data_IF_065201876216
#
_entry.id   IF_065201876216
#
_cell.length_a   1.000
_cell.length_b   1.000
_cell.length_c   1.000
_cell.angle_alpha   90.00
_cell.angle_beta   90.00
_cell.angle_gamma   90.00
#
_symmetry.space_group_name_H-M   'P 1'
#
loop_
_entity.id
_entity.type
_entity.pdbx_description
1 polymer ?
#
# COMPACT_ATOMS: atom_id res chain seq x y z
N UNK A 1 6.78 -8.18 3.12
CA UNK A 1 6.30 -9.73 3.34
C UNK A 1 8.35 -9.88 3.60
N UNK A 2 7.66 -10.70 4.71
CA UNK A 2 9.18 -11.21 4.95
C UNK A 2 9.24 -12.58 4.07
N UNK A 3 10.42 -13.21 3.14
CA UNK A 3 10.55 -14.35 2.27
C UNK A 3 10.24 -15.75 3.53
N UNK A 4 9.74 -16.49 2.98
CA UNK A 4 8.76 -17.38 3.36
C UNK A 4 9.64 -18.52 4.54
N UNK A 5 11.05 -18.29 3.54
CA UNK A 5 11.99 -19.28 4.79
C UNK A 5 12.41 -18.06 6.11
N UNK A 6 12.45 -17.34 5.92
CA UNK A 6 12.62 -16.22 7.17
C UNK A 6 11.53 -16.28 8.17
N UNK A 7 9.94 -16.20 7.38
CA UNK A 7 8.78 -16.71 8.36
C UNK A 7 8.75 -18.01 8.72
N UNK A 8 9.23 -19.06 7.86
CA UNK A 8 9.79 -20.20 8.81
C UNK A 8 10.75 -20.59 9.93
N UNK A 9 11.68 -19.57 9.42
CA UNK A 9 12.60 -19.86 10.65
C UNK A 9 12.43 -19.37 11.91
N UNK A 10 11.40 -17.93 11.91
CA UNK A 10 10.95 -17.14 13.04
C UNK A 10 9.67 -17.71 13.64
N UNK A 11 8.78 -18.80 12.94
CA UNK A 11 7.96 -19.71 13.67
C UNK A 11 8.75 -20.71 14.07
N UNK A 12 9.65 -21.45 14.00
CA UNK A 12 10.61 -22.54 14.40
C UNK A 12 11.51 -22.20 15.75
N UNK A 13 11.45 -21.21 15.61
CA UNK A 13 12.30 -20.79 17.06
C UNK A 13 11.25 -20.03 18.36
N UNK A 14 10.03 -19.73 17.67
CA UNK A 14 9.16 -19.32 18.80
C UNK A 14 8.48 -20.77 18.95
N UNK A 15 8.74 -21.82 18.32
CA UNK A 15 8.31 -22.87 19.32
C UNK A 15 9.02 -23.84 19.76
N UNK A 16 10.50 -22.87 20.17
CA UNK A 16 11.33 -23.48 21.33
C UNK A 16 12.27 -24.46 20.75
N UNK A 17 12.26 -25.29 19.15
CA UNK A 17 12.96 -26.24 19.19
C UNK A 17 14.20 -26.15 19.10
N UNK A 18 14.86 -24.93 18.65
CA UNK A 18 16.35 -24.78 18.96
C UNK A 18 16.72 -23.54 19.73
N UNK A 19 18.12 -23.70 20.24
CA UNK A 19 18.98 -22.84 21.06
C UNK A 19 19.59 -21.71 19.74
N UNK A 20 19.28 -20.77 19.74
CA UNK A 20 20.29 -20.20 18.27
C UNK A 20 21.41 -19.71 18.63
N UNK A 21 22.49 -19.60 17.98
CA UNK A 21 23.73 -19.16 18.00
C UNK A 21 23.53 -17.92 17.88
N UNK A 22 24.63 -17.34 18.75
CA UNK A 22 24.60 -15.58 18.23
C UNK A 22 24.33 -15.29 16.79
N UNK A 23 24.96 -15.71 15.80
CA UNK A 23 24.33 -15.05 14.41
C UNK A 23 22.86 -15.44 14.21
N UNK A 24 22.06 -16.22 14.23
CA UNK A 24 20.88 -16.45 14.60
C UNK A 24 20.22 -15.15 15.62
N UNK A 25 20.32 -15.05 16.56
CA UNK A 25 19.79 -14.28 17.56
C UNK A 25 20.56 -12.88 17.11
N UNK A 26 21.57 -12.72 16.58
CA UNK A 26 21.33 -11.08 15.80
C UNK A 26 20.60 -10.79 14.68
N UNK A 27 19.84 -12.09 14.00
CA UNK A 27 19.42 -12.18 12.41
C UNK A 27 18.30 -12.27 13.06
N UNK A 28 17.43 -12.48 14.10
CA UNK A 28 16.65 -12.71 14.58
C UNK A 28 15.63 -11.11 15.07
N UNK A 29 16.48 -10.69 15.83
CA UNK A 29 16.52 -9.85 16.72
C UNK A 29 16.49 -8.12 15.47
N UNK A 30 17.03 -8.62 14.49
CA UNK A 30 17.26 -7.49 13.54
C UNK A 30 15.41 -7.72 12.68
N UNK A 31 15.23 -9.00 12.40
CA UNK A 31 13.78 -9.17 11.54
C UNK A 31 12.64 -8.83 12.43
N UNK A 32 12.86 -9.10 13.52
CA UNK A 32 11.47 -8.52 14.50
C UNK A 32 11.98 -7.01 14.57
N UNK A 33 12.85 -6.48 14.66
CA UNK A 33 12.82 -4.72 14.29
C UNK A 33 12.31 -4.53 12.86
N UNK A 34 12.73 -4.73 12.12
CA UNK A 34 12.15 -4.73 10.80
C UNK A 34 10.55 -4.91 10.73
N UNK A 35 10.06 -5.80 11.23
CA UNK A 35 8.81 -6.44 11.79
C UNK A 35 8.01 -5.18 12.05
N UNK A 36 8.39 -5.30 13.44
CA UNK A 36 7.78 -3.91 14.06
C UNK A 36 7.87 -2.66 13.54
N UNK A 37 9.10 -2.02 12.70
CA UNK A 37 9.03 -0.77 11.77
C UNK A 37 7.57 -0.98 10.99
N UNK A 38 7.52 -1.81 10.46
CA UNK A 38 6.34 -2.38 9.49
C UNK A 38 5.07 -1.96 9.75
N UNK A 39 4.86 -2.62 10.87
CA UNK A 39 4.04 -2.55 11.50
C UNK A 39 3.41 -1.14 12.04
N UNK A 40 4.33 -0.55 12.94
CA UNK A 40 4.15 0.94 12.78
C UNK A 40 4.53 1.70 12.30
N UNK A 41 4.71 1.60 10.98
CA UNK A 41 4.12 2.23 9.53
C UNK A 41 2.42 2.03 9.70
N UNK A 42 2.67 1.05 9.14
CA UNK A 42 1.01 0.38 8.81
C UNK A 42 0.23 1.01 9.55
N UNK A 43 -0.12 1.22 11.12
CA UNK A 43 -0.57 1.68 11.88
C UNK A 43 -0.64 3.25 11.95
N UNK A 44 0.45 3.93 11.78
CA UNK A 44 0.74 5.13 11.10
C UNK A 44 -0.23 5.67 10.04
N UNK A 45 -0.25 4.93 8.96
CA UNK A 45 -0.72 5.28 8.13
C UNK A 45 -2.58 4.87 7.64
N UNK A 46 -2.68 3.64 8.79
CA UNK A 46 -3.83 3.32 9.12
C UNK A 46 -4.79 4.67 9.81
N UNK A 47 -4.12 4.91 10.97
CA UNK A 47 -4.79 6.27 11.28
C UNK A 47 -4.94 7.59 10.91
N UNK A 48 -4.05 7.61 10.12
CA UNK A 48 -4.11 8.98 9.12
C UNK A 48 -5.12 8.66 8.16
N UNK A 49 -5.09 7.73 7.10
CA UNK A 49 -6.16 7.47 6.39
C UNK A 49 -7.97 7.50 7.66
N UNK A 50 -8.36 6.88 9.11
CA UNK A 50 -9.20 7.16 9.40
C UNK A 50 -9.17 8.68 9.48
N UNK A 51 -8.36 9.72 10.51
CA UNK A 51 -8.34 10.64 10.69
C UNK A 51 -8.78 11.44 9.22
N UNK A 52 -8.34 11.73 8.11
CA UNK A 52 -8.80 12.20 6.88
C UNK A 52 -10.25 12.24 6.29
N UNK A 53 -10.69 10.64 6.64
CA UNK A 53 -12.43 10.73 6.20
C UNK A 53 -12.56 10.88 4.97
N UNK A 54 -11.76 10.82 4.01
CA UNK A 54 -11.86 11.19 3.02
C UNK A 54 -12.61 10.42 2.17
N UNK A 55 -13.38 11.07 0.42
CA UNK A 55 -14.65 9.99 -0.11
C UNK A 55 -13.95 9.52 -0.95
N UNK A 56 -12.57 9.42 -1.19
CA UNK A 56 -11.69 8.42 -1.98
C UNK A 56 -10.38 8.23 -1.40
N UNK A 57 -10.11 6.74 -1.82
CA UNK A 57 -8.26 6.62 -1.43
C UNK A 57 -7.63 6.04 -2.62
N UNK A 58 -6.27 6.23 -3.01
CA UNK A 58 -5.80 5.96 -3.90
C UNK A 58 -4.33 5.82 -3.33
N UNK A 59 -4.19 4.17 -3.52
CA UNK A 59 -2.96 3.60 -2.76
C UNK A 59 -1.91 3.76 -4.17
N UNK A 60 -1.06 4.28 -4.29
CA UNK A 60 0.07 4.38 -5.42
C UNK A 60 1.52 3.17 -5.03
N UNK A 61 1.76 2.50 -5.77
CA UNK A 61 2.24 1.12 -5.78
C UNK A 61 1.66 0.37 -4.90
N UNK A 62 0.02 -0.28 -5.23
CA UNK A 62 -0.76 -1.00 -3.97
C UNK A 62 0.03 -2.22 -3.85
N UNK A 63 1.38 -2.87 -4.60
CA UNK A 63 1.70 -4.22 -3.96
C UNK A 63 0.58 -5.25 -3.60
N UNK A 64 0.68 -5.64 -2.92
CA UNK A 64 -0.19 -6.18 -1.33
C UNK A 64 -0.97 -5.65 -0.41
N UNK A 65 -1.15 -4.13 -0.68
CA UNK A 65 -1.72 -4.00 0.23
C UNK A 65 -3.10 -4.24 0.62
N UNK A 66 -3.54 -4.52 1.57
CA UNK A 66 -4.91 -5.19 2.68
C UNK A 66 -5.68 -4.26 2.93
N UNK A 67 -5.53 -2.74 2.79
CA UNK A 67 -6.48 -1.91 2.97
C UNK A 67 -8.18 -2.09 2.96
N UNK A 68 -8.01 -2.42 1.71
CA UNK A 68 -9.36 -2.36 1.17
C UNK A 68 -9.98 -3.46 1.68
N UNK A 69 -9.39 -4.51 1.84
CA UNK A 69 -9.98 -5.48 2.57
C UNK A 69 -10.24 -5.62 3.91
N UNK A 70 -9.73 -5.27 5.04
CA UNK A 70 -9.22 -4.91 6.45
C UNK A 70 -9.71 -3.61 7.18
N UNK A 71 -10.09 -2.26 6.66
CA UNK A 71 -10.52 -1.37 7.69
C UNK A 71 -12.02 -0.99 6.91
N UNK A 72 -12.70 -1.26 8.26
CA UNK A 72 -14.29 -0.81 8.18
C UNK A 72 -14.42 0.75 7.79
N UNK A 73 -13.52 1.90 7.74
CA UNK A 73 -13.29 2.88 7.48
C UNK A 73 -13.46 3.17 6.11
N UNK A 74 -13.36 2.20 5.52
CA UNK A 74 -13.41 2.08 3.79
C UNK A 74 -14.52 1.47 3.23
N UNK A 75 -15.68 1.44 4.15
CA UNK A 75 -16.61 0.83 3.52
C UNK A 75 -17.21 1.39 2.91
N UNK A 76 -18.22 3.05 3.07
CA UNK A 76 -18.51 3.70 1.72
C UNK A 76 -17.45 4.42 1.00
N UNK A 77 -16.03 4.34 0.58
CA UNK A 77 -15.08 4.70 -0.26
C UNK A 77 -14.45 3.63 -1.10
N UNK A 78 -14.43 4.58 -2.44
CA UNK A 78 -14.07 3.96 -2.88
C UNK A 78 -12.15 4.01 -3.39
N UNK A 79 -12.38 2.88 -3.57
CA UNK A 79 -10.36 2.42 -3.07
C UNK A 79 -9.68 2.50 -4.85
N UNK A 80 -9.02 3.16 -5.41
CA UNK A 80 -7.55 3.14 -6.16
C UNK A 80 -6.68 2.73 -5.87
N UNK A 81 -6.48 1.16 -6.83
CA UNK A 81 -5.14 0.57 -6.53
C UNK A 81 -4.19 0.33 -7.81
N UNK A 82 -3.58 1.45 -7.12
CA UNK A 82 -2.48 1.79 -8.89
C UNK A 82 -0.86 1.42 -8.65
N UNK A 83 -0.77 0.08 -9.73
CA UNK A 83 0.11 -0.58 -9.64
C UNK A 83 0.91 -0.90 -11.00
N UNK A 84 1.84 -1.85 -11.31
CA UNK A 84 2.29 -2.06 -12.46
C UNK A 84 1.65 -3.44 -13.04
N UNK A 85 1.20 -3.61 -14.26
CA UNK A 85 -0.07 -4.68 -14.41
C UNK A 85 0.20 -6.01 -14.13
N UNK A 86 1.47 -6.43 -14.29
CA UNK A 86 2.30 -7.46 -13.49
C UNK A 86 1.84 -7.67 -11.84
N UNK A 87 1.94 -6.79 -10.95
CA UNK A 87 2.16 -6.60 -9.74
C UNK A 87 0.38 -7.29 -9.17
N UNK A 88 -0.27 -6.08 -10.19
CA UNK A 88 -2.11 -6.05 -10.40
C UNK A 88 -2.37 -7.57 -10.48
N UNK A 89 -2.21 -8.05 -11.59
CA UNK A 89 -2.19 -9.72 -11.62
C UNK A 89 -1.98 -10.42 -10.68
N UNK A 90 -0.99 -10.60 -10.20
CA UNK A 90 -0.60 -11.60 -8.85
C UNK A 90 -1.26 -11.24 -7.36
N UNK A 91 -1.41 -10.15 -7.29
CA UNK A 91 -2.74 -9.15 -6.27
C UNK A 91 -4.12 -10.32 -6.41
N UNK A 92 -4.94 -9.73 -7.58
CA UNK A 92 -6.01 -9.95 -8.00
C UNK A 92 -6.15 -11.64 -7.82
N UNK A 93 -5.32 -12.56 -8.41
CA UNK A 93 -5.15 -13.76 -8.43
C UNK A 93 -5.51 -14.33 -6.89
N UNK A 94 -4.48 -13.62 -5.99
CA UNK A 94 -4.49 -13.90 -4.22
C UNK A 94 -6.01 -13.52 -3.69
N UNK A 95 -6.30 -12.26 -4.20
CA UNK A 95 -7.70 -12.16 -3.25
C UNK A 95 -8.90 -12.69 -3.97
N UNK A 96 -8.73 -13.51 -4.70
CA UNK A 96 -9.71 -13.73 -5.68
C UNK A 96 -10.89 -14.14 -4.73
N UNK A 97 -10.48 -14.93 -3.38
CA UNK A 97 -11.77 -15.87 -2.34
C UNK A 97 -12.00 -14.49 -1.40
N UNK A 98 -10.85 -13.47 -1.58
CA UNK A 98 -11.54 -12.50 -0.57
C UNK A 98 -12.24 -11.45 -0.81
N UNK A 99 -13.07 -10.61 -0.10
CA UNK A 99 -14.76 -10.01 -0.08
C UNK A 99 -13.86 -8.44 0.41
N UNK A 100 -13.83 -7.62 -0.24
CA UNK A 100 -13.37 -6.48 0.35
C UNK A 100 -14.34 -5.82 1.19
N UNK A 101 -13.70 -4.99 2.33
CA UNK A 101 -14.57 -4.34 3.18
C UNK A 101 -15.37 -3.30 2.63
N UNK A 102 -14.08 -2.51 1.81
CA UNK A 102 -14.08 -1.30 0.79
C UNK A 102 -15.71 -1.02 0.29
N UNK A 103 -16.31 0.05 -0.24
CA UNK A 103 -17.47 0.34 -1.18
C UNK A 103 -16.82 -0.92 -2.78
N UNK A 104 -15.85 -0.38 -3.09
CA UNK A 104 -15.25 -0.40 -4.66
C UNK A 104 -14.03 -0.79 -4.56
N UNK A 105 -13.17 -1.53 -5.19
CA UNK A 105 -11.57 -1.82 -5.58
C UNK A 105 -11.83 -1.57 -7.26
N UNK A 106 -11.22 -0.15 -7.52
CA UNK A 106 -10.30 -0.44 -9.10
C UNK A 106 -9.25 -0.44 -9.09
N UNK A 107 -8.86 -1.33 -9.69
CA UNK A 107 -7.75 -1.57 -10.16
C UNK A 107 -7.22 -0.78 -11.11
N UNK A 108 -5.97 -0.04 -11.03
CA UNK A 108 -5.56 0.98 -12.16
C UNK A 108 -4.15 1.20 -12.64
N UNK A 109 -4.35 -0.30 -13.43
CA UNK A 109 -2.92 -0.45 -13.87
C UNK A 109 -2.22 0.62 -14.80
N UNK A 110 -0.80 0.79 -13.94
CA UNK A 110 0.33 1.98 -14.36
C UNK A 110 1.68 1.65 -13.94
N UNK A 111 2.04 1.52 -15.39
CA UNK A 111 3.98 1.52 -15.61
C UNK A 111 4.03 3.33 -15.20
N UNK A 112 4.71 3.16 -14.34
CA UNK A 112 4.83 4.88 -13.60
C UNK A 112 6.39 5.52 -14.87
N UNK A 113 6.58 4.61 -15.18
CA UNK A 113 7.70 4.72 -16.24
C UNK A 113 7.04 5.88 -17.40
N UNK A 114 5.81 5.11 -17.75
CA UNK A 114 5.89 4.98 -19.32
C UNK A 114 4.44 5.85 -19.36
N UNK A 115 3.50 5.67 -17.97
CA UNK A 115 1.91 5.59 -18.72
C UNK A 115 1.41 6.87 -17.87
N UNK A 116 0.28 7.36 -18.62
CA UNK A 116 -0.14 8.88 -18.03
C UNK A 116 -0.94 8.63 -16.42
N UNK A 117 -0.23 8.09 -15.46
CA UNK A 117 -1.52 8.72 -14.33
C UNK A 117 -2.63 9.20 -14.21
N UNK A 118 -2.25 10.52 -14.50
CA UNK A 118 -3.95 11.22 -14.77
C UNK A 118 -4.99 10.66 -15.23
N UNK A 119 -4.84 10.13 -16.36
CA UNK A 119 -5.52 9.25 -17.30
C UNK A 119 -6.03 8.25 -16.98
N UNK A 120 -5.20 7.18 -15.97
CA UNK A 120 -5.65 6.36 -15.80
C UNK A 120 -6.35 6.15 -14.80
N UNK A 121 -6.25 7.12 -14.09
CA UNK A 121 -7.26 7.53 -12.43
C UNK A 121 -8.68 8.44 -13.13
N UNK A 122 -8.50 8.92 -14.33
CA UNK A 122 -9.83 9.41 -14.90
C UNK A 122 -10.66 8.41 -15.46
N UNK A 123 -10.04 7.87 -16.24
CA UNK A 123 -10.86 6.52 -16.58
C UNK A 123 -11.12 5.62 -15.65
N UNK A 124 -10.55 4.88 -14.72
CA UNK A 124 -11.20 4.59 -13.21
C UNK A 124 -11.95 5.02 -12.71
N UNK A 125 -12.60 6.26 -13.31
CA UNK A 125 -13.40 6.84 -12.48
C UNK A 125 -13.17 7.63 -11.02
N UNK A 126 -11.84 8.17 -10.73
CA UNK A 126 -11.60 8.89 -9.90
C UNK A 126 -12.17 10.32 -10.07
N UNK A 127 -12.57 10.83 -8.86
CA UNK A 127 -13.46 12.41 -9.38
C UNK A 127 -12.55 13.22 -8.60
N UNK A 128 -12.26 14.16 -9.11
CA UNK A 128 -10.86 15.47 -8.48
C UNK A 128 -11.68 16.25 -7.91
N UNK A 129 -13.19 16.58 -8.04
CA UNK A 129 -13.82 17.01 -7.01
C UNK A 129 -14.35 16.84 -5.57
N UNK A 130 -13.76 15.90 -5.34
CA UNK A 130 -14.34 14.95 -3.86
C UNK A 130 -12.60 14.87 -3.35
N UNK A 131 -12.73 14.82 -1.67
CA UNK A 131 -10.90 14.43 -1.18
C UNK A 131 -10.76 13.32 -1.38
N UNK A 132 -9.20 12.70 -1.35
CA UNK A 132 -8.89 11.64 -1.20
C UNK A 132 -7.87 12.00 -0.62
N UNK A 133 -7.53 10.73 0.27
CA UNK A 133 -6.43 10.38 0.51
C UNK A 133 -5.44 9.52 -0.32
N UNK A 134 -4.35 10.37 -0.55
CA UNK A 134 -2.94 9.31 -1.56
C UNK A 134 -2.74 8.50 -0.49
N UNK A 135 -2.18 7.72 -0.67
CA UNK A 135 -1.32 6.34 -0.09
C UNK A 135 0.20 6.51 -0.73
N UNK A 136 0.98 6.61 -0.54
CA UNK A 136 2.54 6.52 -1.53
C UNK A 136 3.64 5.65 -0.48
N UNK A 137 3.44 4.68 0.07
CA UNK A 137 4.06 3.90 0.88
C UNK A 137 5.10 2.82 0.08
N UNK A 138 6.16 3.02 0.55
CA UNK A 138 7.37 2.11 0.25
C UNK A 138 7.83 1.87 -1.61
N UNK A 139 7.25 2.94 -2.13
CA UNK A 139 7.74 3.22 -3.46
C UNK A 139 8.41 3.95 -4.41
N UNK A 140 8.57 5.36 -3.58
CA UNK A 140 9.08 6.60 -3.55
C UNK A 140 10.71 6.16 -4.02
N UNK A 141 11.09 5.73 -3.15
CA UNK A 141 12.68 5.16 -3.40
C UNK A 141 12.98 4.41 -4.55
N UNK A 142 12.37 4.04 -5.34
CA UNK A 142 12.41 3.38 -7.12
C UNK A 142 12.18 4.25 -7.84
N UNK A 143 11.75 5.51 -7.59
CA UNK A 143 11.36 6.30 -8.30
C UNK A 143 12.24 7.24 -8.65
N UNK A 144 12.77 7.65 -10.36
CA UNK A 144 13.80 8.96 -10.64
C UNK A 144 12.78 10.06 -10.08
N UNK A 145 13.57 11.51 -9.37
CA UNK A 145 12.96 12.53 -9.36
C UNK A 145 11.86 13.58 -9.72
N UNK A 146 12.64 13.03 -11.51
CA UNK A 146 11.83 13.34 -12.69
C UNK A 146 9.99 13.01 -12.22
N UNK A 147 9.57 11.29 -11.83
CA UNK A 147 8.79 10.95 -12.11
C UNK A 147 8.35 11.01 -10.83
N UNK A 148 8.67 10.97 -9.38
CA UNK A 148 8.05 12.01 -8.20
C UNK A 148 7.61 13.27 -8.39
N UNK A 149 8.54 13.92 -9.42
CA UNK A 149 7.55 15.25 -9.65
C UNK A 149 6.81 15.10 -10.25
N UNK A 150 6.44 14.21 -11.34
CA UNK A 150 5.62 14.10 -12.40
C UNK A 150 4.00 14.01 -11.44
N UNK A 151 4.33 12.61 -11.06
CA UNK A 151 3.45 12.17 -9.79
C UNK A 151 2.53 13.44 -9.25
N UNK A 152 3.39 14.29 -7.90
CA UNK A 152 2.91 15.08 -7.64
C UNK A 152 2.26 15.84 -8.13
N UNK A 153 2.74 16.12 -9.49
CA UNK A 153 1.95 17.44 -10.07
C UNK A 153 0.61 16.87 -10.74
N UNK A 154 0.38 15.57 -10.90
CA UNK A 154 -0.58 14.83 -11.33
C UNK A 154 -1.82 14.70 -9.23
N UNK A 155 -1.04 14.58 -8.47
CA UNK A 155 -2.01 14.42 -7.53
C UNK A 155 -2.25 15.94 -6.76
N UNK A 156 -1.56 17.17 -7.00
CA UNK A 156 -1.86 18.33 -6.77
C UNK A 156 -3.55 18.79 -7.78
N UNK A 157 -3.40 18.07 -8.92
CA UNK A 157 -4.58 18.78 -10.15
C UNK A 157 -5.83 17.90 -9.89
N UNK A 158 -5.34 16.90 -9.20
CA UNK A 158 -6.87 15.89 -8.74
C UNK A 158 -6.88 15.49 -7.24
N UNK A 159 -6.55 17.09 -6.42
CA UNK A 159 -7.14 16.98 -4.83
C UNK A 159 -7.50 18.02 -4.58
N UNK A 160 -8.73 18.43 -4.14
CA UNK A 160 -9.45 19.40 -3.71
C UNK A 160 -8.57 19.92 -2.59
N UNK A 161 -9.06 21.07 -1.38
CA UNK A 161 -8.76 21.22 -0.21
C UNK A 161 -9.64 20.21 1.22
N UNK A 162 -8.92 19.73 1.40
CA UNK A 162 -9.01 18.73 2.87
C UNK A 162 -8.70 17.71 2.24
N UNK A 163 -8.24 17.06 1.01
CA UNK A 163 -7.06 15.73 0.07
C UNK A 163 -5.82 15.70 1.03
N UNK A 164 -5.22 14.83 1.57
CA UNK A 164 -4.13 14.57 2.00
C UNK A 164 -3.30 13.40 1.41
N UNK A 165 -2.01 13.70 1.57
CA UNK A 165 -0.84 13.11 1.06
C UNK A 165 -0.40 12.31 2.37
N UNK A 166 -0.16 10.59 2.26
CA UNK A 166 0.78 10.14 3.46
C UNK A 166 2.28 9.25 2.37
N UNK A 167 3.26 9.41 3.13
CA UNK A 167 4.74 9.00 2.29
C UNK A 167 4.97 8.55 3.87
#
# INVERSE_FOLDING_TARGET
LLPDDAAREVRNEHAGKVRPGLRARLRHEYLRTQAMMMAARTVAIDDAVREAGSAQVVILGAGLDGRAWRMPELRDVSVFEVDHPDSQRDKRERAQKLRPVSLDIRFVPVDFEHDALEQALAHAGHDETRTTTWIWEGVVMYLTPRDIEATLAVLQRRSVPGSRLVI
#
